data_IF_831014128104
#
_entry.id   IF_831014128104
#
_cell.length_a   1.000
_cell.length_b   1.000
_cell.length_c   1.000
_cell.angle_alpha   90.00
_cell.angle_beta   90.00
_cell.angle_gamma   90.00
#
_symmetry.space_group_name_H-M   'P 1'
#
loop_
_entity.id
_entity.type
_entity.pdbx_description
1 polymer ?
#
# COMPACT_ATOMS: atom_id res chain seq x y z
N UNK A 1 5.48 5.53 -20.66
CA UNK A 1 4.53 5.93 -19.78
C UNK A 1 4.90 4.54 -18.67
N UNK A 2 5.09 4.33 -17.48
CA UNK A 2 4.79 3.98 -16.57
C UNK A 2 3.58 3.41 -16.22
N UNK A 3 3.15 2.49 -15.98
CA UNK A 3 1.61 2.07 -15.75
C UNK A 3 1.69 1.15 -14.15
N UNK A 4 1.05 1.21 -13.33
CA UNK A 4 0.89 0.86 -12.39
C UNK A 4 -0.85 -0.04 -11.82
N UNK A 5 -0.27 -1.01 -11.46
CA UNK A 5 -1.76 -2.35 -10.75
C UNK A 5 -1.68 -1.81 -9.29
N UNK A 6 -3.21 -1.22 -8.72
CA UNK A 6 -2.91 -1.54 -7.23
C UNK A 6 -3.75 -2.22 -6.49
N UNK A 7 -3.33 -3.35 -5.71
CA UNK A 7 -4.52 -4.35 -5.08
C UNK A 7 -4.73 -4.03 -3.91
N UNK A 8 -5.65 -3.82 -3.09
CA UNK A 8 -6.65 -3.88 -1.48
C UNK A 8 -7.45 -5.12 -1.16
N UNK A 9 -6.76 -5.67 -0.11
CA UNK A 9 -7.69 -6.28 0.52
C UNK A 9 -7.40 -6.83 2.14
N UNK A 10 -9.16 -6.72 2.45
CA UNK A 10 -9.00 -5.74 3.81
C UNK A 10 -9.57 -6.93 4.65
N UNK A 11 -10.12 -8.13 4.06
CA UNK A 11 -9.82 -9.35 4.99
C UNK A 11 -9.04 -10.39 4.39
N UNK A 12 -8.84 -11.54 5.52
CA UNK A 12 -8.00 -12.76 5.05
C UNK A 12 -8.40 -13.54 3.54
N UNK A 13 -9.80 -13.47 4.45
CA UNK A 13 -10.70 -14.35 3.10
C UNK A 13 -10.53 -13.82 1.89
N UNK A 14 -10.66 -12.29 1.55
CA UNK A 14 -10.60 -11.57 -0.23
C UNK A 14 -8.81 -11.71 -0.32
N UNK A 15 -7.81 -11.44 0.56
CA UNK A 15 -6.06 -11.93 -0.13
C UNK A 15 -6.15 -13.50 -0.07
N UNK A 16 -6.58 -14.24 0.43
CA UNK A 16 -6.69 -15.46 0.11
C UNK A 16 -7.40 -15.71 -1.62
N UNK A 17 -8.73 -15.05 -1.55
CA UNK A 17 -9.31 -15.40 -3.07
C UNK A 17 -8.67 -14.70 -4.27
N UNK A 18 -7.91 -13.82 -4.05
CA UNK A 18 -6.93 -13.11 -4.84
C UNK A 18 -5.54 -14.19 -5.54
N UNK A 19 -5.17 -15.31 -4.72
CA UNK A 19 -4.37 -16.37 -4.71
C UNK A 19 -3.28 -15.62 -4.09
N UNK A 20 -3.20 -14.72 -2.73
CA UNK A 20 -1.95 -13.93 -2.13
C UNK A 20 -2.05 -14.92 -0.98
N UNK A 21 -0.56 -15.44 -0.79
CA UNK A 21 -0.18 -16.15 0.32
C UNK A 21 0.54 -15.70 1.45
N UNK A 22 -0.08 -15.11 2.52
CA UNK A 22 0.17 -14.48 3.47
C UNK A 22 -1.18 -14.33 4.33
N UNK A 23 -0.51 -14.83 6.10
CA UNK A 23 -1.53 -14.40 6.89
C UNK A 23 -1.89 -12.65 7.72
N UNK A 24 -1.38 -12.04 7.00
CA UNK A 24 -1.48 -10.56 7.00
C UNK A 24 -2.57 -9.71 6.12
N UNK A 25 -3.18 -9.38 6.98
CA UNK A 25 -4.86 -8.54 6.45
C UNK A 25 -4.97 -7.57 7.47
N UNK A 26 -5.61 -6.34 6.77
CA UNK A 26 -5.49 -5.98 5.34
C UNK A 26 -4.01 -6.01 4.56
N UNK A 27 -4.01 -5.73 3.96
CA UNK A 27 -2.63 -5.65 2.64
C UNK A 27 -2.98 -4.77 1.76
N UNK A 28 -1.69 -4.11 1.37
CA UNK A 28 -1.75 -3.48 -0.10
C UNK A 28 -0.64 -4.19 -1.26
N UNK A 29 -1.23 -3.96 -2.38
CA UNK A 29 0.38 -3.97 -3.20
C UNK A 29 0.21 -3.54 -4.39
N UNK A 30 1.54 -3.20 -4.82
CA UNK A 30 1.80 -2.14 -6.29
C UNK A 30 2.92 -2.84 -7.07
N UNK A 31 2.25 -3.23 -8.02
CA UNK A 31 3.07 -3.69 -9.06
C UNK A 31 2.80 -2.60 -10.20
N UNK A 32 4.32 -2.23 -10.52
CA UNK A 32 4.03 -1.77 -12.49
C UNK A 32 3.69 -3.12 -13.41
N UNK A 33 3.53 -2.64 -14.27
CA UNK A 33 2.57 -3.34 -15.19
C UNK A 33 3.92 -3.57 -16.19
N UNK A 34 4.50 -2.10 -16.75
CA UNK A 34 5.92 -2.36 -17.69
C UNK A 34 6.85 -2.59 -16.86
N UNK A 35 7.72 -3.79 -17.51
CA UNK A 35 9.19 -3.61 -17.31
C UNK A 35 10.02 -2.22 -17.24
N UNK A 36 10.16 -2.59 -15.75
CA UNK A 36 11.16 -1.45 -14.71
C UNK A 36 12.91 -2.17 -15.32
N UNK A 37 13.38 -3.13 -15.86
CA UNK A 37 14.42 -3.21 -15.48
C UNK A 37 15.60 -2.33 -16.85
N UNK A 38 14.81 -1.82 -17.37
CA UNK A 38 15.71 -0.56 -18.40
C UNK A 38 16.09 0.66 -17.02
N UNK A 39 14.97 1.03 -16.22
CA UNK A 39 16.02 1.63 -15.14
C UNK A 39 16.44 0.94 -14.10
N UNK A 40 16.78 -0.33 -13.82
CA UNK A 40 17.58 -0.50 -13.02
C UNK A 40 18.83 -0.21 -12.56
N UNK A 41 19.22 0.46 -11.76
CA UNK A 41 20.22 1.69 -11.55
C UNK A 41 20.60 2.88 -11.65
N UNK A 42 19.56 3.37 -12.43
CA UNK A 42 18.72 4.83 -12.07
C UNK A 42 18.15 5.57 -11.44
N UNK A 43 17.10 4.73 -10.97
CA UNK A 43 15.48 5.23 -10.46
C UNK A 43 14.89 3.93 -9.48
N UNK A 44 15.13 4.04 -8.04
CA UNK A 44 14.85 3.50 -7.04
C UNK A 44 13.36 3.86 -7.10
N UNK A 45 12.48 3.21 -6.83
CA UNK A 45 11.04 3.12 -6.60
C UNK A 45 10.69 3.48 -4.62
N UNK A 46 10.36 4.44 -3.99
CA UNK A 46 10.24 4.21 -2.78
C UNK A 46 8.83 4.45 -2.32
N UNK A 47 7.84 3.19 -2.74
CA UNK A 47 6.63 3.24 -3.17
C UNK A 47 5.79 3.64 -1.58
N UNK A 48 4.55 4.32 -1.20
CA UNK A 48 4.31 4.05 -0.36
C UNK A 48 2.86 4.07 0.07
N UNK A 49 2.12 3.61 0.71
CA UNK A 49 0.55 3.99 1.06
C UNK A 49 0.02 4.59 2.08
N UNK A 50 -0.99 5.83 2.25
CA UNK A 50 -1.19 6.45 2.60
C UNK A 50 -2.80 6.53 3.00
N UNK A 51 -2.44 6.00 4.47
CA UNK A 51 -3.93 6.20 5.04
C UNK A 51 -4.61 7.42 5.51
N UNK A 52 -5.78 7.68 4.85
CA UNK A 52 -6.59 9.23 5.63
C UNK A 52 -7.97 8.69 6.02
N UNK A 53 -8.40 9.67 7.09
CA UNK A 53 -10.17 9.67 7.17
C UNK A 53 -10.81 11.51 6.67
N UNK A 54 -11.34 11.09 5.88
CA UNK A 54 -12.23 11.43 4.91
C UNK A 54 -11.15 12.14 3.74
N UNK A 55 -10.54 11.39 3.06
CA UNK A 55 -9.90 11.82 2.20
C UNK A 55 -8.70 13.27 2.60
N UNK A 56 -8.56 13.81 4.14
CA UNK A 56 -8.00 14.76 4.05
C UNK A 56 -6.86 14.13 5.50
N UNK A 57 -7.44 13.75 6.68
CA UNK A 57 -7.19 13.66 7.81
C UNK A 57 -5.96 12.35 7.93
N UNK A 58 -4.64 12.52 7.01
CA UNK A 58 -3.82 11.13 7.52
C UNK A 58 -3.08 11.19 8.74
N UNK A 59 -3.93 9.53 9.43
CA UNK A 59 -3.21 8.64 10.26
C UNK A 59 -2.03 7.75 10.48
N UNK A 60 -2.33 7.60 8.96
CA UNK A 60 -0.90 6.39 8.66
C UNK A 60 0.04 6.58 7.51
N UNK A 61 1.09 6.05 7.37
CA UNK A 61 1.98 5.91 6.06
C UNK A 61 2.73 5.13 6.61
N UNK A 62 2.48 3.91 5.54
CA UNK A 62 3.25 2.37 4.97
C UNK A 62 4.01 2.46 4.22
N UNK A 63 5.56 2.25 4.15
CA UNK A 63 6.09 2.10 2.94
C UNK A 63 6.10 0.83 2.43
N UNK A 64 5.75 0.41 1.14
CA UNK A 64 5.75 -0.78 0.11
C UNK A 64 7.35 -1.38 0.48
N UNK A 65 7.27 -2.80 1.00
CA UNK A 65 8.46 -3.55 0.92
C UNK A 65 8.15 -4.46 -0.05
N UNK A 66 9.53 -4.14 -1.19
CA UNK A 66 9.18 -4.68 -2.36
C UNK A 66 7.87 -4.17 -3.49
N UNK A 67 6.72 -4.93 -3.18
CA UNK A 67 5.63 -4.63 -3.79
C UNK A 67 4.44 -4.74 -2.81
N UNK A 68 4.78 -5.25 -1.33
CA UNK A 68 3.56 -5.25 -0.75
C UNK A 68 4.09 -4.21 0.65
N UNK A 69 2.51 -3.82 0.74
CA UNK A 69 2.45 -3.11 2.39
C UNK A 69 1.34 -3.83 3.42
N UNK A 70 1.95 -4.11 4.33
CA UNK A 70 0.58 -4.90 5.30
C UNK A 70 0.25 -3.47 6.61
N UNK A 71 -1.16 -3.61 6.32
CA UNK A 71 -1.39 -2.53 7.21
C UNK A 71 -1.78 -3.06 8.03
N UNK A 72 -1.67 -2.39 9.56
CA UNK A 72 -1.63 -2.77 10.41
C UNK A 72 -3.31 -2.38 10.92
N UNK A 73 -3.83 -3.33 11.46
CA UNK A 73 -4.99 -3.20 11.94
C UNK A 73 -5.41 -2.96 13.80
N UNK A 74 -6.31 -2.11 14.10
CA UNK A 74 -6.75 -1.81 15.60
C UNK A 74 -6.33 -2.81 16.73
N UNK A 75 -6.18 -4.12 16.16
CA UNK A 75 -6.06 -5.59 17.34
C UNK A 75 -4.45 -5.71 17.60
N UNK A 76 -3.40 -4.62 16.82
CA UNK A 76 -2.32 -4.91 17.18
C UNK A 76 -1.08 -3.79 17.66
N UNK A 77 -2.50 -2.96 17.60
CA UNK A 77 -1.81 -1.22 17.67
C UNK A 77 -3.10 -0.39 18.32
N UNK A 78 -3.01 0.26 19.47
CA UNK A 78 -4.14 0.98 19.92
C UNK A 78 -3.77 1.82 20.61
N UNK A 79 -4.34 3.50 21.04
CA UNK A 79 -5.50 4.03 20.57
C UNK A 79 -5.29 4.86 19.62
N UNK A 80 -6.91 4.92 18.77
CA UNK A 80 -7.62 5.65 18.43
C UNK A 80 -7.38 6.48 17.53
N UNK A 81 -7.45 6.69 16.37
CA UNK A 81 -8.27 7.53 15.53
C UNK A 81 -9.41 6.69 14.79
N UNK A 82 -11.06 6.29 15.27
CA UNK A 82 -11.61 5.73 14.07
C UNK A 82 -12.26 6.93 13.20
N UNK A 83 -11.67 6.55 12.31
CA UNK A 83 -12.57 8.18 11.38
C UNK A 83 -13.98 7.83 11.57
N UNK A 84 -15.01 8.60 11.69
CA UNK A 84 -16.12 8.59 12.54
C UNK A 84 -17.13 7.72 12.00
N UNK A 85 -16.95 7.73 10.77
CA UNK A 85 -17.90 6.64 10.11
C UNK A 85 -17.40 5.13 9.08
N UNK A 86 -15.99 5.37 9.90
CA UNK A 86 -14.59 4.07 9.11
C UNK A 86 -14.77 4.15 7.78
N UNK A 87 -14.78 5.22 7.53
CA UNK A 87 -14.46 6.11 6.30
C UNK A 87 -12.71 5.81 6.19
N UNK A 88 -11.79 4.88 5.63
CA UNK A 88 -10.72 4.86 4.90
C UNK A 88 -10.41 4.94 3.59
N UNK A 89 -9.74 6.21 3.50
CA UNK A 89 -9.24 6.44 2.14
C UNK A 89 -7.86 6.03 2.05
N UNK A 90 -7.51 4.47 1.09
CA UNK A 90 -6.64 4.30 0.78
C UNK A 90 -5.91 5.12 -0.27
N UNK A 91 -4.43 5.74 -0.09
CA UNK A 91 -3.82 6.46 -1.54
C UNK A 91 -2.70 5.96 -1.82
N UNK A 92 -2.37 5.25 -2.67
CA UNK A 92 -0.83 4.62 -3.14
C UNK A 92 -0.50 6.04 -3.83
N UNK A 93 1.20 6.00 -3.43
CA UNK A 93 2.26 6.77 -3.86
C UNK A 93 3.13 6.31 -4.75
N UNK A 94 3.09 6.55 -5.90
CA UNK A 94 4.33 6.11 -6.43
C UNK A 94 5.44 7.11 -6.55
N UNK A 95 6.80 7.02 -5.66
CA UNK A 95 7.85 7.51 -5.79
C UNK A 95 9.13 7.46 -6.26
N UNK A 96 9.34 7.84 -7.76
CA UNK A 96 10.49 7.46 -7.97
C UNK A 96 11.63 8.34 -7.57
N UNK A 97 12.69 7.37 -7.19
CA UNK A 97 14.10 8.58 -7.04
C UNK A 97 14.95 8.17 -7.42
N UNK A 98 15.66 9.60 -8.13
CA UNK A 98 16.91 8.88 -9.33
C UNK A 98 18.07 9.08 -8.24
N UNK A 99 18.50 7.68 -8.39
CA UNK A 99 19.64 7.09 -7.80
C UNK A 99 21.10 7.21 -8.34
N UNK A 100 22.03 8.13 -8.67
CA UNK A 100 22.65 8.69 -9.37
C UNK A 100 24.22 8.04 -8.77
#
# INVERSE_FOLDING_TARGET
MVSWTTSLCRTRQECLNRGQRGDFAPAAWLTANTDLSRYRGSIRYSNKIVLSCDGEYVFHVQDFKTNIAQIATNSSTSPGYPCYDNQFFYRFVVSPQYVF
#
